data_IF_429099618962
#
_entry.id   IF_429099618962
#
_cell.length_a   1.000
_cell.length_b   1.000
_cell.length_c   1.000
_cell.angle_alpha   90.00
_cell.angle_beta   90.00
_cell.angle_gamma   90.00
#
_symmetry.space_group_name_H-M   'P 1'
#
loop_
_entity.id
_entity.type
_entity.pdbx_description
1 polymer ?
#
# COMPACT_ATOMS: atom_id res chain seq x y z
N UNK A 1 1.48 -4.76 12.90
CA UNK A 1 1.79 -3.22 12.14
C UNK A 1 1.27 -3.85 10.83
N UNK A 2 0.32 -3.11 10.02
CA UNK A 2 0.44 -3.43 8.68
C UNK A 2 1.42 -2.91 7.82
N UNK A 3 1.41 -3.63 6.70
CA UNK A 3 2.71 -2.91 5.62
C UNK A 3 1.73 -2.39 4.57
N UNK A 4 2.40 -1.46 4.09
CA UNK A 4 1.97 -0.93 2.72
C UNK A 4 2.86 -0.62 1.63
N UNK A 5 2.34 -1.28 0.29
CA UNK A 5 3.17 -1.35 -0.91
C UNK A 5 2.85 -0.47 -1.90
N UNK A 6 3.98 0.35 -2.04
CA UNK A 6 4.14 1.49 -2.58
C UNK A 6 4.21 0.82 -4.34
N UNK A 7 3.48 1.47 -5.75
CA UNK A 7 3.76 1.12 -6.02
C UNK A 7 4.29 3.04 -6.92
N UNK A 8 5.49 2.33 -7.74
CA UNK A 8 5.84 3.94 -8.24
C UNK A 8 5.58 3.78 -9.95
N UNK A 9 5.66 5.32 -9.82
CA UNK A 9 5.49 5.97 -11.65
C UNK A 9 6.48 5.02 -12.84
N UNK A 10 7.42 4.41 -12.34
CA UNK A 10 8.22 3.28 -13.11
C UNK A 10 7.78 2.05 -12.86
N UNK A 11 6.72 1.11 -12.05
CA UNK A 11 6.21 0.26 -11.68
C UNK A 11 7.10 -0.25 -10.65
N UNK A 12 7.88 -0.13 -10.42
CA UNK A 12 8.80 -0.79 -9.28
C UNK A 12 7.99 -0.46 -7.75
N UNK A 13 8.22 -1.31 -7.11
CA UNK A 13 7.54 -1.36 -5.90
C UNK A 13 8.59 -1.34 -4.85
N UNK A 14 7.87 -0.83 -3.68
CA UNK A 14 8.51 -0.32 -2.47
C UNK A 14 7.51 -0.59 -1.25
N UNK A 15 7.72 -1.48 -0.19
CA UNK A 15 7.18 -1.85 1.15
C UNK A 15 7.77 -0.68 2.41
N UNK A 16 6.88 -0.04 3.09
CA UNK A 16 7.37 0.30 4.28
C UNK A 16 6.02 0.31 5.17
N UNK A 17 6.47 0.21 6.42
CA UNK A 17 5.85 -0.82 7.87
C UNK A 17 5.45 0.91 8.60
N UNK A 18 4.10 1.01 8.56
CA UNK A 18 3.58 1.93 9.46
C UNK A 18 1.92 1.40 9.66
N UNK A 19 1.68 2.41 11.10
CA UNK A 19 0.21 1.53 11.51
C UNK A 19 -0.31 2.44 11.09
N UNK A 20 -0.54 3.63 10.33
CA UNK A 20 -1.65 4.16 9.76
C UNK A 20 -0.93 4.79 7.96
N UNK A 21 -2.05 5.06 7.15
CA UNK A 21 -1.86 6.01 6.58
C UNK A 21 -1.46 7.32 6.84
N UNK A 22 -1.61 7.80 7.83
CA UNK A 22 -0.82 9.02 8.27
C UNK A 22 0.57 8.60 8.85
N UNK A 23 0.76 7.46 9.28
CA UNK A 23 2.00 7.53 9.83
C UNK A 23 2.69 6.97 8.53
N UNK A 24 2.05 6.25 7.52
CA UNK A 24 3.23 6.17 6.11
C UNK A 24 3.34 6.98 5.67
N UNK A 25 2.59 8.61 5.79
CA UNK A 25 2.99 10.22 5.42
C UNK A 25 4.11 10.61 5.75
N UNK A 26 4.08 10.21 7.13
CA UNK A 26 5.03 11.04 8.14
C UNK A 26 6.38 10.03 7.89
N UNK A 27 6.13 8.74 7.76
CA UNK A 27 7.57 7.99 7.44
C UNK A 27 8.30 8.54 6.10
N UNK A 28 7.30 8.38 4.84
CA UNK A 28 7.54 9.26 3.84
C UNK A 28 8.71 10.36 3.17
N UNK A 29 8.17 10.96 4.29
CA UNK A 29 8.49 12.56 4.43
C UNK A 29 9.72 12.89 5.20
N UNK A 30 9.78 11.68 6.39
CA UNK A 30 11.04 11.98 7.39
C UNK A 30 11.88 10.87 6.92
N UNK A 31 11.93 9.85 6.44
CA UNK A 31 12.93 8.90 6.07
C UNK A 31 13.01 8.35 4.01
N UNK A 32 12.10 9.39 3.45
CA UNK A 32 12.22 8.83 1.88
C UNK A 32 12.50 10.75 1.76
N UNK A 33 12.81 10.76 0.47
CA UNK A 33 13.18 12.20 -0.27
C UNK A 33 11.75 12.91 -0.44
N UNK A 34 11.46 14.22 -0.82
CA UNK A 34 10.39 14.97 -1.70
C UNK A 34 9.87 14.55 -2.86
N UNK A 35 10.99 13.92 -3.43
CA UNK A 35 10.73 13.32 -4.75
C UNK A 35 10.24 12.00 -4.42
N UNK A 36 10.76 11.21 -3.98
CA UNK A 36 9.91 9.64 -3.42
C UNK A 36 8.37 9.99 -3.49
N UNK A 37 8.30 10.37 -2.67
CA UNK A 37 6.70 10.75 -2.36
C UNK A 37 5.68 11.01 -4.04
N UNK A 38 6.41 11.84 -4.80
CA UNK A 38 5.88 12.40 -5.89
C UNK A 38 5.92 11.40 -6.78
N UNK A 39 6.87 10.20 -6.54
CA UNK A 39 7.16 8.89 -7.41
C UNK A 39 6.07 8.04 -7.10
N UNK A 40 5.32 8.41 -5.99
CA UNK A 40 4.54 6.94 -5.68
C UNK A 40 2.80 7.19 -6.18
N UNK A 41 2.67 6.08 -7.37
CA UNK A 41 1.36 6.28 -8.33
C UNK A 41 0.00 5.20 -7.17
N UNK A 42 0.49 4.39 -6.43
CA UNK A 42 -0.70 3.91 -5.75
C UNK A 42 -0.09 3.43 -4.37
N UNK A 43 -0.97 3.16 -3.81
CA UNK A 43 -0.36 2.44 -2.23
C UNK A 43 -1.53 1.19 -1.76
N UNK A 44 -1.24 0.26 -2.04
CA UNK A 44 -1.44 -1.14 -1.52
C UNK A 44 -1.59 -1.69 -0.21
N UNK A 45 -2.13 -2.03 0.58
CA UNK A 45 -2.64 -2.26 1.89
C UNK A 45 -3.93 -3.39 1.93
N UNK A 46 -3.33 -4.20 2.93
CA UNK A 46 -4.53 -5.53 3.76
C UNK A 46 -4.93 -5.09 4.78
N UNK A 47 -6.27 -4.71 4.92
CA UNK A 47 -7.21 -4.42 6.13
C UNK A 47 -7.83 -5.38 6.40
N UNK A 48 -7.44 -6.26 7.05
CA UNK A 48 -7.86 -7.96 8.13
C UNK A 48 -7.97 -8.96 6.90
N UNK A 49 -8.87 -9.08 5.81
CA UNK A 49 -8.97 -9.82 4.87
C UNK A 49 -9.29 -9.10 3.23
N UNK A 50 -9.52 -7.94 3.51
CA UNK A 50 -10.05 -6.78 2.53
C UNK A 50 -8.77 -6.30 1.34
N UNK A 51 -8.42 -6.69 0.42
CA UNK A 51 -7.12 -5.99 -0.32
C UNK A 51 -7.46 -4.14 -0.58
N UNK A 52 -6.84 -2.95 -0.04
CA UNK A 52 -7.27 -2.09 -0.35
C UNK A 52 -5.90 -1.03 -1.10
N UNK A 53 -6.27 -0.60 -2.19
CA UNK A 53 -5.56 0.18 -3.16
C UNK A 53 -6.39 1.50 -3.32
N UNK A 54 -5.22 2.70 -2.79
CA UNK A 54 -5.28 4.15 -3.04
C UNK A 54 -4.64 4.29 -4.29
N UNK A 55 -4.98 5.14 -5.37
CA UNK A 55 -4.61 6.12 -6.12
C UNK A 55 -4.37 7.32 -5.16
N UNK A 56 -2.71 7.51 -5.39
CA UNK A 56 -2.07 8.23 -4.61
C UNK A 56 -1.68 10.04 -4.73
N UNK A 57 -2.39 10.16 -6.28
CA UNK A 57 -2.74 11.58 -6.26
C UNK A 57 -4.09 11.82 -5.92
N UNK A 58 -4.99 11.05 -6.78
CA UNK A 58 -6.10 11.35 -5.97
C UNK A 58 -6.93 11.33 -4.90
N UNK A 59 -6.56 10.57 -4.27
CA UNK A 59 -6.89 9.98 -2.71
C UNK A 59 -7.85 9.08 -2.94
N UNK A 60 -8.52 8.31 -4.30
CA UNK A 60 -9.56 7.56 -4.46
C UNK A 60 -8.99 6.23 -4.15
N UNK A 61 -9.74 5.67 -3.02
CA UNK A 61 -9.42 4.50 -2.64
C UNK A 61 -10.47 3.35 -3.28
N UNK A 62 -9.76 1.91 -3.66
CA UNK A 62 -10.53 1.44 -4.00
C UNK A 62 -10.20 -0.10 -3.36
N UNK A 63 -11.57 -0.77 -2.72
CA UNK A 63 -11.85 -1.62 -2.00
C UNK A 63 -11.78 -2.91 -2.96
N UNK A 64 -11.76 -4.08 -2.50
CA UNK A 64 -11.31 -5.13 -3.52
C UNK A 64 -11.66 -6.39 -2.26
N UNK A 65 -12.81 -6.89 -2.11
CA UNK A 65 -13.29 -8.32 -1.38
C UNK A 65 -12.91 -9.27 -2.14
N UNK A 66 -12.16 -9.54 -3.15
CA UNK A 66 -11.78 -10.83 -3.67
C UNK A 66 -10.01 -10.91 -3.24
N UNK A 67 -9.55 -11.00 -2.39
CA UNK A 67 -8.44 -11.63 -1.52
C UNK A 67 -8.99 -12.33 -0.45
N UNK A 68 -9.83 -13.15 -0.36
CA UNK A 68 -10.39 -13.85 0.55
C UNK A 68 -9.59 -15.90 0.04
N UNK A 69 -8.92 -15.72 -1.20
CA UNK A 69 -8.01 -16.94 -1.51
C UNK A 69 -6.83 -16.95 -1.54
N UNK A 70 -6.00 -15.53 -1.06
CA UNK A 70 -4.41 -15.49 -0.97
C UNK A 70 -3.95 -15.61 0.47
N UNK A 71 -4.37 -17.07 0.45
CA UNK A 71 -3.49 -17.75 1.36
C UNK A 71 -2.23 -17.96 1.32
N UNK A 72 -1.03 -17.23 1.73
CA UNK A 72 0.26 -17.52 1.62
C UNK A 72 0.89 -18.87 1.27
N UNK A 73 -0.08 -19.68 2.33
CA UNK A 73 0.47 -20.84 2.18
C UNK A 73 -0.86 -22.00 1.20
N UNK A 74 -1.37 -21.50 0.39
CA UNK A 74 -1.74 -22.69 -0.60
C UNK A 74 -3.02 -23.76 0.14
N UNK A 75 -3.47 -23.85 1.10
CA UNK A 75 -4.42 -24.74 1.29
C UNK A 75 -5.76 -24.20 0.95
N UNK A 76 -6.36 -24.69 -0.39
CA UNK A 76 -7.60 -25.28 -0.88
C UNK A 76 -8.54 -26.07 0.10
N UNK A 77 -9.48 -25.91 0.38
CA UNK A 77 -10.23 -27.10 1.28
C UNK A 77 -10.94 -27.16 0.01
#
# INVERSE_FOLDING_TARGET
>A
MPFYTLILNDSSKSVILAETLDELEVEMSENYSPQFKSEVKEVHWVEKTLHCSMDYKSGEIKRNISTADINPNGYRN
#
